data_IF_472050294134
#
_entry.id   IF_472050294134
#
_cell.length_a   1.000
_cell.length_b   1.000
_cell.length_c   1.000
_cell.angle_alpha   90.00
_cell.angle_beta   90.00
_cell.angle_gamma   90.00
#
_symmetry.space_group_name_H-M   'P 1'
#
loop_
_entity.id
_entity.type
_entity.pdbx_description
1 polymer ?
#
# COMPACT_ATOMS: atom_id res chain seq x y z
N UNK A 1 16.86 -7.66 -15.98
CA UNK A 1 15.83 -6.78 -16.24
C UNK A 1 16.34 -5.48 -15.17
N UNK A 2 15.33 -4.30 -15.13
CA UNK A 2 16.03 -3.12 -15.02
C UNK A 2 15.16 -3.04 -13.83
N UNK A 3 13.92 -3.14 -13.60
CA UNK A 3 13.24 -3.01 -12.57
C UNK A 3 13.41 -4.23 -11.83
N UNK A 4 13.12 -3.52 -10.13
CA UNK A 4 13.49 -4.27 -8.73
C UNK A 4 12.40 -4.45 -8.04
N UNK A 5 11.53 -5.66 -7.67
CA UNK A 5 10.87 -5.57 -6.97
C UNK A 5 11.02 -6.93 -5.81
N UNK A 6 10.54 -6.28 -4.76
CA UNK A 6 11.00 -7.08 -3.53
C UNK A 6 9.69 -7.04 -2.65
N UNK A 7 9.03 -8.18 -2.42
CA UNK A 7 8.02 -7.91 -0.95
C UNK A 7 8.25 -8.65 -0.14
N UNK A 8 8.85 -8.22 1.39
CA UNK A 8 9.63 -8.80 2.46
C UNK A 8 8.44 -8.49 3.81
N UNK A 9 8.24 -9.67 4.13
CA UNK A 9 7.59 -9.99 5.40
C UNK A 9 8.55 -9.74 6.51
N UNK A 10 7.86 -7.98 7.40
CA UNK A 10 8.86 -7.34 8.39
C UNK A 10 8.24 -7.78 10.13
N UNK A 11 6.95 -8.54 10.13
CA UNK A 11 6.88 -9.05 11.22
C UNK A 11 5.46 -8.20 11.74
N UNK A 12 5.30 -7.99 12.75
CA UNK A 12 4.10 -7.26 13.44
C UNK A 12 2.66 -8.23 13.24
N UNK A 13 1.69 -7.79 12.62
CA UNK A 13 0.05 -8.57 12.13
C UNK A 13 0.45 -9.00 10.82
N UNK A 14 1.65 -9.49 10.14
CA UNK A 14 2.10 -10.19 9.29
C UNK A 14 1.97 -9.12 8.13
N UNK A 15 3.00 -7.70 8.72
CA UNK A 15 3.32 -6.62 7.83
C UNK A 15 4.11 -6.73 6.60
N UNK A 16 4.18 -6.39 5.17
CA UNK A 16 4.80 -6.55 4.18
C UNK A 16 5.48 -5.12 3.89
N UNK A 17 6.75 -4.95 3.83
CA UNK A 17 7.71 -4.15 3.24
C UNK A 17 7.99 -4.28 2.21
N UNK A 18 8.09 -3.08 1.18
CA UNK A 18 8.82 -3.39 -0.38
C UNK A 18 9.75 -2.79 -0.56
N UNK A 19 10.71 -3.29 -1.72
CA UNK A 19 11.67 -2.31 -2.44
C UNK A 19 11.61 -2.47 -3.67
N UNK A 20 11.27 -1.34 -4.75
CA UNK A 20 11.05 -0.70 -5.99
C UNK A 20 12.74 -0.36 -6.05
N UNK A 21 12.83 -0.95 -7.10
CA UNK A 21 14.58 -0.31 -7.65
C UNK A 21 14.66 -0.21 -9.19
N UNK A 22 15.27 0.91 -9.29
CA UNK A 22 15.97 0.88 -10.65
C UNK A 22 17.72 0.60 -10.58
N UNK A 23 17.80 -0.32 -11.65
CA UNK A 23 19.13 -0.98 -11.30
C UNK A 23 20.24 -0.58 -11.86
N UNK A 24 19.67 0.51 -13.33
CA UNK A 24 20.92 1.23 -14.10
C UNK A 24 20.76 2.12 -13.48
N UNK A 25 19.97 2.86 -12.42
CA UNK A 25 20.17 4.02 -11.99
C UNK A 25 21.21 3.89 -10.45
N UNK A 26 20.97 2.57 -10.27
CA UNK A 26 21.39 2.32 -8.97
C UNK A 26 20.57 3.08 -7.72
N UNK A 27 19.36 2.73 -7.50
CA UNK A 27 18.67 3.68 -6.79
C UNK A 27 17.49 2.71 -6.23
N UNK A 28 16.67 2.50 -4.82
CA UNK A 28 15.49 2.25 -4.76
C UNK A 28 14.51 3.38 -3.69
N UNK A 29 13.72 3.26 -3.85
CA UNK A 29 12.72 3.32 -2.68
C UNK A 29 12.23 2.23 -1.77
N UNK A 30 12.25 2.22 -0.61
CA UNK A 30 11.78 1.72 0.41
C UNK A 30 10.15 1.86 1.14
N UNK A 31 9.45 0.62 0.72
CA UNK A 31 7.93 1.02 1.41
C UNK A 31 7.27 0.59 2.74
N UNK A 32 7.19 1.29 2.96
CA UNK A 32 6.75 1.14 4.60
C UNK A 32 7.65 -0.04 5.20
N UNK A 33 9.10 0.53 5.78
CA UNK A 33 10.02 -0.34 6.39
C UNK A 33 9.98 -0.53 7.50
N UNK A 34 8.93 -1.25 7.99
CA UNK A 34 8.33 -1.30 9.71
C UNK A 34 8.62 -2.52 10.25
N UNK A 35 9.18 -2.85 11.56
CA UNK A 35 9.66 -3.97 12.21
C UNK A 35 10.98 -4.24 12.04
N UNK A 36 11.15 -4.27 10.89
CA UNK A 36 12.73 -4.62 10.62
C UNK A 36 13.08 -3.96 9.34
N UNK A 37 13.46 -2.51 9.78
CA UNK A 37 13.95 -1.70 8.50
C UNK A 37 15.55 -2.18 8.31
N UNK A 38 16.35 -2.83 9.14
CA UNK A 38 17.56 -3.26 9.02
C UNK A 38 17.57 -4.42 7.38
N UNK A 39 16.80 -5.34 7.74
CA UNK A 39 16.16 -6.24 6.51
C UNK A 39 15.83 -5.79 5.29
N UNK A 40 14.68 -4.55 5.57
CA UNK A 40 15.05 -4.01 3.90
C UNK A 40 15.80 -3.19 3.49
N UNK A 41 16.78 -2.62 4.33
CA UNK A 41 17.65 -1.94 3.61
C UNK A 41 18.70 -2.69 2.82
N UNK A 42 19.14 -3.91 3.46
CA UNK A 42 20.12 -5.00 3.58
C UNK A 42 19.80 -5.73 1.94
N UNK A 43 17.71 -5.86 1.92
CA UNK A 43 17.65 -6.62 0.90
C UNK A 43 18.44 -5.48 -0.67
N UNK A 44 17.62 -4.26 -0.56
CA UNK A 44 18.03 -3.14 -1.61
C UNK A 44 19.69 -3.11 -1.50
N UNK A 45 20.74 -2.90 -0.90
CA UNK A 45 21.96 -3.44 -0.51
C UNK A 45 22.64 -4.20 -1.29
N UNK A 46 21.74 -5.25 -1.35
CA UNK A 46 21.92 -6.81 -2.49
C UNK A 46 21.93 -6.68 -3.66
N UNK A 47 21.10 -6.10 -3.67
CA UNK A 47 20.61 -5.92 -5.67
C UNK A 47 21.48 -4.73 -5.81
N UNK A 48 22.60 -4.01 -5.17
CA UNK A 48 23.67 -2.80 -5.14
C UNK A 48 22.86 -1.92 -5.46
N UNK A 49 21.60 -1.40 -4.84
CA UNK A 49 20.92 -0.03 -5.25
C UNK A 49 21.19 0.75 -3.85
N UNK A 50 21.16 1.94 -3.91
CA UNK A 50 21.41 2.87 -3.00
C UNK A 50 19.81 3.29 -2.83
N UNK A 51 19.18 3.79 -1.62
CA UNK A 51 18.25 4.36 -1.02
C UNK A 51 18.06 5.53 -0.80
N UNK A 52 16.74 5.86 -2.15
CA UNK A 52 16.56 7.37 -2.56
C UNK A 52 15.84 7.54 -1.50
N UNK A 53 14.91 6.97 -1.20
CA UNK A 53 13.47 7.34 -0.84
C UNK A 53 12.86 6.00 1.00
N UNK A 54 12.57 6.51 1.48
CA UNK A 54 11.84 5.68 2.22
C UNK A 54 10.18 6.50 2.23
N UNK A 55 9.33 5.84 1.65
CA UNK A 55 7.56 6.24 1.44
C UNK A 55 6.63 5.02 2.45
N UNK A 56 5.97 5.62 3.24
CA UNK A 56 4.75 5.77 3.52
C UNK A 56 3.52 5.66 3.15
N UNK A 57 2.91 4.24 2.84
CA UNK A 57 1.65 3.92 2.46
C UNK A 57 0.58 4.93 3.47
N UNK A 58 1.09 4.95 4.71
CA UNK A 58 0.04 5.73 5.41
C UNK A 58 0.74 6.10 6.90
N UNK A 59 -0.12 6.56 7.42
CA UNK A 59 0.70 6.90 9.35
C UNK A 59 0.34 5.94 10.33
N UNK A 60 -0.22 4.64 10.00
CA UNK A 60 -0.36 3.84 11.24
C UNK A 60 1.00 3.54 11.79
N UNK A 61 1.00 3.49 13.26
CA UNK A 61 2.37 2.74 13.41
C UNK A 61 3.04 1.55 13.05
N UNK A 62 2.27 0.58 12.73
CA UNK A 62 3.17 -0.43 12.26
C UNK A 62 3.58 -0.33 11.02
N UNK A 63 2.67 1.05 10.00
CA UNK A 63 4.23 1.00 8.83
C UNK A 63 5.01 2.13 8.65
N UNK A 64 5.54 2.57 9.78
CA UNK A 64 6.19 4.22 10.37
C UNK A 64 6.95 3.73 11.03
N UNK A 65 6.56 2.72 12.27
CA UNK A 65 7.78 2.45 13.64
C UNK A 65 9.22 2.11 13.02
N UNK A 66 9.04 1.33 11.98
CA UNK A 66 10.76 1.69 11.66
C UNK A 66 11.38 2.73 10.55
N UNK A 67 10.49 3.50 10.51
CA UNK A 67 11.24 4.85 9.48
C UNK A 67 12.49 5.90 9.97
N UNK A 68 12.48 6.05 11.70
CA UNK A 68 13.66 6.67 12.22
C UNK A 68 14.89 5.89 11.94
N UNK A 69 14.73 4.53 11.96
CA UNK A 69 15.66 3.52 12.11
C UNK A 69 16.40 3.21 10.39
N UNK A 70 15.16 3.45 9.32
CA UNK A 70 15.45 3.24 8.15
C UNK A 70 16.19 4.38 7.28
N UNK A 71 15.47 5.85 8.03
CA UNK A 71 16.61 6.99 7.94
C UNK A 71 17.80 6.95 8.31
N UNK A 72 17.88 6.47 9.61
CA UNK A 72 19.52 6.40 9.65
C UNK A 72 20.41 5.34 9.41
N UNK A 73 20.13 4.44 8.61
CA UNK A 73 20.75 3.64 7.83
C UNK A 73 21.34 3.83 6.44
N UNK A 74 20.38 4.87 5.62
CA UNK A 74 19.90 5.19 4.51
C UNK A 74 20.25 6.50 4.12
N UNK A 75 19.79 7.73 5.03
CA UNK A 75 19.78 9.16 5.13
C UNK A 75 19.06 9.50 4.31
N UNK A 76 18.32 8.78 3.63
CA UNK A 76 16.74 9.36 3.01
C UNK A 76 16.09 9.61 3.36
N UNK A 77 14.83 10.59 2.70
CA UNK A 77 14.23 11.08 3.21
C UNK A 77 12.89 10.64 3.01
N UNK A 78 12.15 10.73 4.53
CA UNK A 78 10.84 10.12 4.56
C UNK A 78 9.56 10.99 3.57
N UNK A 79 8.91 9.98 2.71
CA UNK A 79 7.88 10.53 2.01
C UNK A 79 6.58 10.18 2.31
N UNK A 80 5.67 11.12 2.68
CA UNK A 80 4.37 10.04 2.75
C UNK A 80 2.86 11.30 2.61
N UNK A 81 1.53 11.27 2.27
CA UNK A 81 1.32 12.26 2.09
C UNK A 81 1.24 13.85 3.31
N UNK A 82 0.99 14.79 2.61
CA UNK A 82 0.39 16.13 3.17
C UNK A 82 0.49 15.74 4.47
N UNK A 83 0.54 16.05 5.96
CA UNK A 83 -0.47 15.83 7.44
C UNK A 83 -0.51 14.75 7.82
N UNK A 84 0.33 13.68 7.13
CA UNK A 84 0.58 12.63 7.74
C UNK A 84 1.17 12.52 9.21
N UNK A 85 0.41 11.65 10.52
CA UNK A 85 1.04 11.32 11.22
C UNK A 85 2.80 11.23 11.22
N UNK A 86 3.22 10.54 10.06
CA UNK A 86 4.26 9.79 9.58
C UNK A 86 5.78 11.18 9.78
N UNK A 87 5.23 12.11 9.51
CA UNK A 87 6.24 13.53 9.52
C UNK A 87 6.65 13.51 8.35
N UNK A 88 6.75 13.55 7.33
CA UNK A 88 7.53 13.52 6.08
C UNK A 88 8.49 14.45 5.89
N UNK A 89 9.75 14.13 5.34
CA UNK A 89 10.87 14.86 5.15
C UNK A 89 10.10 15.54 3.50
N UNK A 90 9.80 14.99 2.85
CA UNK A 90 8.93 14.92 1.38
C UNK A 90 7.66 14.86 0.98
N UNK A 91 6.56 15.76 1.75
CA UNK A 91 5.20 15.96 2.15
C UNK A 91 4.51 16.09 0.82
N UNK A 92 3.61 15.17 0.23
CA UNK A 92 3.14 15.01 -1.20
C UNK A 92 1.81 15.25 -1.17
N UNK A 93 0.88 15.87 -2.47
CA UNK A 93 -0.03 15.51 -2.75
C UNK A 93 -0.70 14.52 -3.63
N UNK A 94 -1.81 14.40 -3.46
CA UNK A 94 -2.93 13.07 -4.68
C UNK A 94 -2.11 13.67 -6.17
N UNK A 95 -1.58 12.53 -6.68
CA UNK A 95 -1.60 12.46 -7.90
C UNK A 95 0.03 12.39 -8.27
N UNK A 96 1.25 12.82 -7.07
CA UNK A 96 2.05 13.24 -7.34
C UNK A 96 3.13 12.03 -7.85
N UNK A 97 3.88 12.78 -8.54
CA UNK A 97 4.66 11.57 -9.64
C UNK A 97 6.15 11.37 -8.73
N UNK A 98 6.55 10.43 -8.16
CA UNK A 98 7.89 10.66 -7.61
C UNK A 98 8.83 9.57 -8.62
N UNK A 99 10.05 10.53 -8.91
CA UNK A 99 10.78 10.11 -10.02
C UNK A 99 11.49 9.26 -9.28
N UNK A 100 12.18 7.79 -10.09
CA UNK A 100 13.17 6.92 -8.88
C UNK A 100 13.98 6.31 -9.70
N UNK A 101 14.83 6.84 -10.61
CA UNK A 101 15.97 6.75 -11.63
C UNK A 101 14.61 6.59 -12.58
N UNK A 102 14.12 5.49 -13.74
CA UNK A 102 14.14 6.04 -14.61
C UNK A 102 12.44 5.50 -14.15
N UNK A 103 12.29 5.12 -13.21
CA UNK A 103 10.65 4.90 -12.92
C UNK A 103 9.58 6.02 -12.38
N UNK A 104 8.44 6.14 -12.55
CA UNK A 104 7.58 7.02 -11.98
C UNK A 104 6.57 6.34 -11.05
N UNK A 105 6.90 6.48 -9.69
CA UNK A 105 5.61 6.18 -8.60
C UNK A 105 4.61 7.18 -8.54
N UNK A 106 3.61 6.54 -9.19
CA UNK A 106 2.40 7.88 -8.87
C UNK A 106 1.68 7.63 -7.24
N UNK A 107 1.33 8.65 -6.70
CA UNK A 107 0.98 8.63 -5.47
C UNK A 107 -0.54 8.51 -5.43
N UNK A 108 -1.78 8.08 -5.68
CA UNK A 108 -2.89 8.65 -5.17
C UNK A 108 -2.82 8.18 -3.97
N UNK A 109 -3.66 9.26 -3.72
CA UNK A 109 -4.51 10.04 -2.10
C UNK A 109 -5.67 8.83 -2.55
N UNK A 110 -6.15 7.79 -1.40
CA UNK A 110 -7.16 7.13 -1.35
C UNK A 110 -7.34 6.99 0.60
N UNK A 111 -8.10 8.48 1.20
CA UNK A 111 -8.69 8.30 2.70
C UNK A 111 -9.67 7.48 2.83
N UNK A 112 -9.75 6.98 3.79
CA UNK A 112 -10.86 6.03 4.51
C UNK A 112 -10.38 5.17 5.43
N UNK A 113 -9.64 4.41 5.36
CA UNK A 113 -9.12 3.08 6.01
C UNK A 113 -8.17 4.36 7.57
N UNK A 114 -7.53 5.26 6.98
CA UNK A 114 -6.84 6.64 7.63
C UNK A 114 -6.83 7.76 6.44
N UNK A 115 -6.94 9.37 6.92
CA UNK A 115 -7.13 10.12 6.27
C UNK A 115 -5.60 10.59 5.37
N UNK A 116 -4.82 10.29 5.20
CA UNK A 116 -3.33 10.04 4.65
C UNK A 116 -2.97 8.91 3.92
N UNK A 117 -3.43 8.19 3.48
CA UNK A 117 -3.53 6.93 2.95
C UNK A 117 -3.65 7.06 1.72
N UNK A 118 -2.08 6.46 1.05
CA UNK A 118 -1.85 6.65 -0.69
C UNK A 118 -1.72 5.59 -0.71
N UNK A 119 -2.33 5.06 -2.28
CA UNK A 119 -1.75 4.01 -3.28
C UNK A 119 -0.41 4.10 -4.22
N UNK A 120 0.89 3.65 -4.01
CA UNK A 120 1.91 3.56 -5.01
C UNK A 120 1.54 2.96 -6.02
N UNK A 121 1.35 3.58 -6.98
CA UNK A 121 1.09 2.95 -8.73
C UNK A 121 2.24 3.11 -9.54
N UNK A 122 3.15 1.69 -10.05
CA UNK A 122 3.77 2.08 -11.24
C UNK A 122 2.97 1.35 -12.57
N UNK A 123 2.87 2.16 -13.31
CA UNK A 123 1.61 1.68 -14.56
C UNK A 123 2.79 0.75 -15.05
N UNK A 124 3.41 1.19 -16.42
CA UNK A 124 4.65 0.49 -16.95
C UNK A 124 5.00 -0.70 -16.24
N UNK A 125 4.91 -0.82 -14.67
CA UNK A 125 5.62 -2.38 -14.52
C UNK A 125 4.54 -3.12 -13.70
N UNK A 126 3.31 -2.58 -13.88
CA UNK A 126 2.38 -3.35 -13.45
C UNK A 126 1.88 -3.49 -12.23
N UNK A 127 2.22 -2.68 -11.44
CA UNK A 127 2.04 -3.13 -9.93
C UNK A 127 1.41 -1.46 -9.03
N UNK A 128 0.49 -2.44 -8.43
CA UNK A 128 0.11 -1.21 -7.15
C UNK A 128 0.51 -1.69 -5.76
N UNK A 129 1.05 -0.73 -5.05
CA UNK A 129 0.98 -0.88 -3.57
C UNK A 129 0.10 -0.48 -2.76
N UNK A 130 -0.96 -1.10 -2.68
CA UNK A 130 -2.14 -0.77 -1.58
C UNK A 130 -2.64 -0.46 -0.45
N UNK A 131 -1.31 -0.84 0.37
CA UNK A 131 -1.26 -0.68 1.78
C UNK A 131 -2.39 -1.26 2.36
N UNK A 132 -3.02 -0.66 3.75
CA UNK A 132 -4.18 -0.86 3.94
C UNK A 132 -5.68 -0.87 3.72
N UNK A 133 -5.72 -0.11 1.99
CA UNK A 133 -6.69 0.10 1.55
C UNK A 133 -7.44 -0.85 0.84
N UNK A 134 -6.58 -2.00 0.20
CA UNK A 134 -7.04 -3.13 -0.51
C UNK A 134 -6.65 -4.22 -0.56
N UNK A 135 -6.57 -5.03 0.01
CA UNK A 135 -6.14 -6.61 0.59
C UNK A 135 -5.96 -7.28 -0.44
N UNK A 136 -6.04 -8.67 -0.14
CA UNK A 136 -6.33 -9.79 -0.72
C UNK A 136 -8.09 -10.26 -0.52
N UNK A 137 -8.72 -10.52 -1.02
CA UNK A 137 -10.11 -10.85 -0.35
C UNK A 137 -10.56 -9.93 0.44
N UNK A 138 -10.52 -8.76 1.10
CA UNK A 138 -10.70 -7.49 1.92
C UNK A 138 -10.58 -6.30 1.55
N UNK A 139 -10.70 -5.59 2.35
CA UNK A 139 -10.58 -4.09 2.31
C UNK A 139 -10.14 -3.49 3.87
N UNK A 140 -9.29 -2.40 4.65
CA UNK A 140 -8.98 -2.39 5.44
C UNK A 140 -10.36 -1.79 6.21
N UNK A 141 -9.81 -1.72 7.57
CA UNK A 141 -10.88 -1.25 8.58
C UNK A 141 -11.19 0.61 8.37
N UNK A 142 -12.39 0.60 9.19
CA UNK A 142 -12.46 2.01 9.41
C UNK A 142 -13.28 2.23 10.59
N UNK A 143 -12.95 3.56 11.25
CA UNK A 143 -13.38 3.54 12.37
C UNK A 143 -14.77 4.28 12.73
N UNK A 144 -15.14 4.68 11.56
CA UNK A 144 -16.99 5.42 11.58
C UNK A 144 -17.28 5.27 10.15
N UNK A 145 -18.86 5.53 9.94
CA UNK A 145 -19.43 5.21 9.01
C UNK A 145 -19.05 6.34 7.95
N UNK A 146 -18.35 7.47 8.10
CA UNK A 146 -17.99 8.66 7.54
C UNK A 146 -16.86 7.99 6.62
N UNK A 147 -16.04 7.71 7.79
CA UNK A 147 -14.79 7.12 6.69
C UNK A 147 -14.81 6.29 5.91
N UNK A 148 -15.55 5.44 6.19
CA UNK A 148 -16.33 4.02 5.55
C UNK A 148 -17.47 4.58 4.24
N UNK A 149 -17.91 5.48 4.37
CA UNK A 149 -17.93 6.04 3.03
C UNK A 149 -16.87 6.76 2.28
N UNK A 150 -15.84 7.92 3.08
CA UNK A 150 -14.89 8.00 2.05
C UNK A 150 -14.20 7.18 1.75
N UNK A 151 -14.08 6.06 2.04
CA UNK A 151 -13.45 4.41 2.04
C UNK A 151 -14.12 4.19 0.02
N UNK A 152 -15.06 3.93 0.59
CA UNK A 152 -16.04 3.98 -0.69
C UNK A 152 -15.59 4.62 -2.37
N UNK A 153 -15.62 5.71 -1.76
CA UNK A 153 -15.43 6.82 -2.84
C UNK A 153 -13.98 6.76 -3.11
N UNK A 154 -13.28 6.20 -2.12
CA UNK A 154 -11.41 6.30 -2.92
C UNK A 154 -11.46 4.90 -3.56
N UNK A 155 -12.08 3.44 -2.74
CA UNK A 155 -12.47 2.38 -3.29
C UNK A 155 -12.77 2.73 -5.40
N UNK A 156 -13.66 3.29 -5.53
CA UNK A 156 -14.60 3.47 -6.99
C UNK A 156 -13.27 4.38 -7.85
N UNK A 157 -12.21 5.55 -7.10
CA UNK A 157 -10.98 6.40 -7.51
C UNK A 157 -10.36 5.17 -8.11
N UNK A 158 -9.92 4.35 -7.59
CA UNK A 158 -8.85 3.16 -7.78
C UNK A 158 -9.19 2.30 -8.61
N UNK A 159 -10.57 1.40 -8.90
CA UNK A 159 -11.20 0.78 -9.57
C UNK A 159 -11.74 1.69 -10.77
N UNK A 160 -11.38 2.80 -11.48
CA UNK A 160 -11.71 3.64 -12.40
C UNK A 160 -10.18 4.08 -12.87
N UNK A 161 -9.32 3.48 -11.88
CA UNK A 161 -7.26 4.22 -12.31
C UNK A 161 -6.95 3.19 -12.73
N UNK A 162 -7.12 2.34 -11.79
CA UNK A 162 -6.28 0.35 -12.11
C UNK A 162 -6.17 0.09 -13.08
N UNK A 163 -6.28 -0.41 -14.68
CA UNK A 163 -6.55 -1.88 -14.91
C UNK A 163 -6.63 -3.30 -14.46
N UNK A 164 -7.19 -3.87 -15.11
CA UNK A 164 -7.29 -5.02 -14.64
C UNK A 164 -6.30 -5.89 -14.45
N UNK A 165 -5.36 -5.94 -15.70
CA UNK A 165 -4.11 -6.44 -15.32
C UNK A 165 -3.22 -5.72 -14.26
N UNK A 166 -3.15 -4.79 -13.53
CA UNK A 166 -2.17 -4.49 -12.14
C UNK A 166 -2.14 -5.76 -11.65
N UNK A 167 -0.92 -6.16 -11.06
CA UNK A 167 -0.54 -6.66 -9.67
C UNK A 167 -0.94 -5.69 -8.25
N UNK A 168 -1.90 -6.37 -7.39
CA UNK A 168 -2.64 -5.37 -6.09
C UNK A 168 -0.94 -6.39 -5.03
N UNK A 169 -0.46 -5.55 -4.40
CA UNK A 169 0.12 -5.68 -3.39
C UNK A 169 0.18 -4.79 -2.27
N UNK A 170 -0.67 -5.67 -1.06
CA UNK A 170 -1.01 -5.10 0.12
C UNK A 170 -0.64 -4.54 1.46
N UNK A 171 -0.52 -4.39 2.27
CA UNK A 171 0.39 -4.03 3.27
C UNK A 171 0.63 -4.93 4.84
N UNK A 172 -0.56 -6.34 4.28
CA UNK A 172 -0.43 -7.17 5.02
C UNK A 172 -0.77 -8.80 4.65
N UNK A 173 -0.12 -9.85 4.86
CA UNK A 173 -0.34 -11.35 4.54
C UNK A 173 -1.78 -11.83 4.88
N UNK A 174 -2.93 -11.17 4.89
CA UNK A 174 -4.07 -11.26 5.72
C UNK A 174 -4.79 -12.36 4.44
N UNK A 175 -4.57 -12.13 3.29
CA UNK A 175 -5.53 -13.06 2.25
C UNK A 175 -5.16 -14.41 2.19
N UNK A 176 -5.75 -15.59 1.35
CA UNK A 176 -5.01 -16.53 1.00
C UNK A 176 -3.64 -16.67 0.07
N UNK A 177 -2.97 -15.97 -0.04
CA UNK A 177 -1.85 -15.06 -1.21
C UNK A 177 -1.26 -14.11 -0.67
N UNK A 178 -0.41 -13.78 -1.26
CA UNK A 178 0.47 -12.69 -0.63
C UNK A 178 -0.15 -11.68 -1.77
N UNK A 179 -0.49 -11.61 -2.62
CA UNK A 179 -0.63 -10.49 -3.78
C UNK A 179 -1.86 -10.91 -4.67
N UNK A 180 -2.59 -10.08 -5.16
CA UNK A 180 -3.57 -10.40 -6.34
C UNK A 180 -3.47 -9.97 -7.51
N UNK A 181 -4.68 -10.07 -8.45
CA UNK A 181 -4.82 -8.75 -9.46
C UNK A 181 -5.81 -8.30 -9.21
N UNK A 182 -6.27 -6.97 -9.69
CA UNK A 182 -7.48 -6.36 -9.88
C UNK A 182 -8.55 -6.55 -10.80
N UNK A 183 -8.31 -7.51 -11.61
CA UNK A 183 -9.67 -8.41 -12.03
C UNK A 183 -9.68 -9.44 -11.14
N UNK A 184 -8.86 -10.17 -10.54
CA UNK A 184 -9.59 -10.94 -9.55
C UNK A 184 -9.95 -10.20 -7.97
N UNK A 185 -9.55 -9.34 -7.62
CA UNK A 185 -10.47 -8.73 -6.51
C UNK A 185 -11.10 -8.02 -6.76
N UNK A 186 -11.50 -7.77 -8.09
CA UNK A 186 -13.17 -6.87 -8.93
C UNK A 186 -13.97 -8.37 -9.08
N UNK A 187 -13.46 -9.62 -8.95
CA UNK A 187 -14.18 -10.68 -9.36
C UNK A 187 -15.16 -11.21 -8.09
N UNK A 188 -14.03 -11.08 -6.81
CA UNK A 188 -13.98 -12.26 -6.10
C UNK A 188 -14.25 -11.35 -4.24
N UNK A 189 -13.44 -10.48 -4.31
CA UNK A 189 -13.22 -9.70 -3.27
C UNK A 189 -14.80 -9.12 -2.53
N UNK A 190 -15.15 -9.86 -1.81
CA UNK A 190 -17.16 -9.17 -1.03
C UNK A 190 -17.28 -7.57 -1.22
N UNK A 191 -16.19 -6.42 -0.77
CA UNK A 191 -16.60 -5.10 -0.70
C UNK A 191 -16.64 -4.50 -1.92
N UNK A 192 -15.57 -5.08 -3.29
CA UNK A 192 -15.23 -4.72 -4.31
C UNK A 192 -16.97 -5.66 -5.23
N UNK A 193 -17.37 -6.49 -5.50
CA UNK A 193 -18.13 -6.90 -5.43
C UNK A 193 -19.68 -6.22 -4.78
N UNK A 194 -19.48 -5.43 -3.76
CA UNK A 194 -20.99 -4.42 -2.86
C UNK A 194 -20.91 -2.95 -3.30
N UNK A 195 -19.61 -2.61 -4.70
CA UNK A 195 -19.67 -1.09 -4.74
C UNK A 195 -20.59 -0.53 -5.77
N UNK A 196 -21.56 -1.11 -6.18
CA UNK A 196 -23.22 -1.07 -6.99
C UNK A 196 -23.86 -0.44 -6.02
N UNK A 197 -23.87 -0.18 -4.68
CA UNK A 197 -24.75 0.51 -3.74
C UNK A 197 -23.82 0.67 -2.81
N UNK A 198 -23.43 2.15 -2.17
CA UNK A 198 -23.17 2.33 -1.07
C UNK A 198 -23.73 2.19 0.79
N UNK A 199 -25.18 1.78 0.36
CA UNK A 199 -25.87 1.01 1.60
C UNK A 199 -25.34 -0.65 1.60
N UNK A 200 -25.30 -1.19 0.46
CA UNK A 200 -24.55 -2.77 0.95
C UNK A 200 -23.19 -2.80 0.85
N UNK A 201 -22.56 -1.99 0.53
CA UNK A 201 -21.33 -1.51 1.25
C UNK A 201 -21.15 -1.01 2.61
N UNK A 202 -21.55 -0.48 3.13
CA UNK A 202 -21.60 0.04 4.56
C UNK A 202 -22.60 -0.94 5.79
N UNK A 203 -23.29 -1.82 4.81
CA UNK A 203 -24.03 -2.98 5.28
C UNK A 203 -22.85 -4.24 5.56
N UNK A 204 -22.30 -4.55 4.88
CA UNK A 204 -21.00 -5.54 4.96
C UNK A 204 -20.20 -5.06 5.39
N UNK A 205 -19.65 -3.61 5.48
CA UNK A 205 -18.74 -3.00 6.53
C UNK A 205 -19.21 -3.44 8.06
N UNK A 206 -20.14 -3.02 8.42
CA UNK A 206 -20.76 -3.16 9.53
C UNK A 206 -20.94 -5.02 10.12
N UNK A 207 -21.26 -5.63 9.16
CA UNK A 207 -21.68 -6.76 9.69
C UNK A 207 -20.72 -7.74 9.20
N UNK A 208 -19.52 -7.38 8.82
CA UNK A 208 -18.26 -8.09 8.53
C UNK A 208 -17.92 -9.35 9.32
N UNK A 209 -17.99 -9.41 10.84
CA UNK A 209 -17.63 -10.20 11.14
C UNK A 209 -18.34 -11.67 11.41
N UNK A 210 -19.40 -11.41 11.13
CA UNK A 210 -20.86 -12.34 10.57
C UNK A 210 -20.65 -12.42 9.40
N UNK A 211 -20.60 -11.68 8.32
CA UNK A 211 -20.22 -12.49 7.19
C UNK A 211 -19.05 -13.64 7.06
N UNK A 212 -18.58 -13.03 7.43
CA UNK A 212 -16.56 -14.19 7.52
C UNK A 212 -17.52 -15.59 8.00
N UNK A 213 -17.78 -15.62 9.32
CA UNK A 213 -18.36 -16.78 9.72
C UNK A 213 -18.80 -17.40 9.09
N UNK A 214 -20.21 -16.57 8.51
CA UNK A 214 -21.22 -17.57 7.63
C UNK A 214 -20.32 -18.02 6.46
N UNK A 215 -19.61 -17.27 5.64
CA UNK A 215 -18.40 -17.89 4.94
C UNK A 215 -17.17 -18.67 4.72
N UNK A 216 -16.96 -18.81 6.09
CA UNK A 216 -15.93 -19.69 6.86
C UNK A 216 -14.67 -19.12 6.19
N UNK A 217 -14.71 -17.19 6.08
CA UNK A 217 -13.55 -16.50 5.79
C UNK A 217 -12.49 -16.82 7.47
N UNK A 218 -11.99 -16.62 7.44
CA UNK A 218 -10.36 -16.20 8.65
C UNK A 218 -10.31 -14.63 8.68
#
# INVERSE_FOLDING_TARGET
MKFVFEQIRTGGDRNFAYVLGDREAGVAALIDPSYDPEAVVERAKAQGLETAYIVNTHGHEDHTNGNAQAKKLTDAPIVAFRGSVAKPDFPVDDGHVLQLGSLHLELIHVPGHIDDHIVVYLEEQRVALTGDHLFVGKIGGTQTEDAARTQYVSLQKILDRLPDDITVWPGHDYGCRPSSTMALEKATNPFLLAMGSVDEFLALKRDWATFKAEKGLK
#
